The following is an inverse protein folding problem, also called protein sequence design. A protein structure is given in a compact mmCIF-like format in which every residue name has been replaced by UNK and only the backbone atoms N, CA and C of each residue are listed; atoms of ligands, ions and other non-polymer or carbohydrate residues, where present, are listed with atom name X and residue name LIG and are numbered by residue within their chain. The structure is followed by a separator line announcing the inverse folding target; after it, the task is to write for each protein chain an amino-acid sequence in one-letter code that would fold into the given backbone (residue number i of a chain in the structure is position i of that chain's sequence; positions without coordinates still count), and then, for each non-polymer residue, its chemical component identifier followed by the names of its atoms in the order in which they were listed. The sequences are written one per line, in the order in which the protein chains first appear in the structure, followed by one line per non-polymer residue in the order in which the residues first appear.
data_IF_344549556713
#
_entry.id   IF_344549556713
#
_cell.length_a   1.000
_cell.length_b   1.000
_cell.length_c   1.000
_cell.angle_alpha   90.00
_cell.angle_beta   90.00
_cell.angle_gamma   90.00
#
_symmetry.space_group_name_H-M   'P 1'
#
loop_
_entity.id
_entity.type
_entity.pdbx_description
1 polymer ?
#
# COMPACT_ATOMS: atom_id res chain seq x y z
N UNK A 1 9.90 1.27 -5.90
CA UNK A 1 8.63 0.47 -4.95
C UNK A 1 7.36 1.00 -4.95
N UNK A 2 7.31 2.21 -4.22
CA UNK A 2 6.36 2.59 -3.81
C UNK A 2 5.29 3.03 -4.90
N UNK A 3 5.73 3.87 -5.97
CA UNK A 3 5.23 3.79 -7.10
C UNK A 3 4.42 2.71 -7.29
N UNK A 4 4.77 1.79 -7.66
CA UNK A 4 5.19 0.21 -8.34
C UNK A 4 3.84 -0.19 -7.66
N UNK A 5 3.94 -0.42 -6.26
CA UNK A 5 2.54 -1.39 -5.27
C UNK A 5 1.15 0.07 -5.47
N UNK A 6 1.74 1.16 -5.62
CA UNK A 6 0.28 2.19 -5.69
C UNK A 6 -0.10 2.18 -7.08
N UNK A 7 0.54 1.56 -7.95
CA UNK A 7 0.12 1.00 -9.58
C UNK A 7 -0.62 0.24 -9.25
N UNK A 8 0.23 -0.80 -8.71
CA UNK A 8 -1.03 -2.73 -8.50
C UNK A 8 -1.93 -2.22 -7.61
N UNK A 9 -1.69 -1.58 -6.84
CA UNK A 9 -3.33 -1.58 -5.98
C UNK A 9 -4.35 -0.80 -6.80
N UNK A 10 -4.03 0.63 -7.40
CA UNK A 10 -4.77 1.03 -8.50
C UNK A 10 -5.68 -0.27 -9.54
N UNK A 11 -4.79 -1.23 -10.54
CA UNK A 11 -5.38 -2.50 -11.25
C UNK A 11 -6.14 -3.49 -10.59
N UNK A 12 -6.16 -3.45 -8.83
CA UNK A 12 -7.02 -4.18 -8.01
C UNK A 12 -6.10 -5.20 -8.04
N UNK A 13 -4.64 -5.45 -8.27
CA UNK A 13 -4.06 -6.84 -8.30
C UNK A 13 -3.51 -6.90 -6.74
N UNK A 14 -3.59 -5.75 -6.01
CA UNK A 14 -3.50 -6.14 -4.31
C UNK A 14 -4.79 -5.56 -3.57
N UNK A 15 -4.56 -6.32 -2.62
CA UNK A 15 -6.14 -5.46 -1.25
C UNK A 15 -5.30 -4.83 -0.50
N UNK A 16 -6.31 -3.94 0.73
CA UNK A 16 -6.23 -3.39 1.50
C UNK A 16 -5.15 -4.60 2.14
N UNK A 17 -5.37 -5.81 2.50
CA UNK A 17 -4.71 -6.39 3.63
C UNK A 17 -3.17 -6.48 3.23
N UNK A 18 -3.16 -6.82 1.98
CA UNK A 18 -1.70 -6.79 1.56
C UNK A 18 -0.82 -6.02 1.31
N UNK A 19 -1.67 -4.76 1.23
CA UNK A 19 -0.83 -3.12 1.54
C UNK A 19 -0.31 -3.14 3.08
N UNK A 20 -1.30 -3.35 3.83
CA UNK A 20 -0.76 -3.25 5.13
C UNK A 20 0.28 -4.42 5.34
N UNK A 21 0.17 -5.73 4.75
CA UNK A 21 1.53 -6.69 5.77
C UNK A 21 2.77 -5.89 4.78
N UNK A 22 2.82 -5.45 3.60
CA UNK A 22 4.05 -4.77 3.33
C UNK A 22 4.18 -3.40 3.92
N UNK A 23 3.68 -2.50 4.34
CA UNK A 23 3.33 -1.45 5.25
C UNK A 23 4.36 -2.27 6.39
N UNK A 24 3.61 -3.42 6.99
CA UNK A 24 4.45 -4.12 8.36
C UNK A 24 5.94 -4.38 8.03
N UNK A 25 6.41 -4.91 6.98
CA UNK A 25 7.31 -4.95 6.85
C UNK A 25 8.39 -4.15 6.81
N UNK A 26 8.26 -2.76 6.74
CA UNK A 26 8.90 -1.84 6.56
C UNK A 26 9.37 -1.14 4.68
N UNK A 27 8.44 -1.77 4.00
CA UNK A 27 8.78 -1.42 2.66
C UNK A 27 8.15 -0.06 2.28
N UNK A 28 6.88 0.45 2.84
CA UNK A 28 6.38 1.69 2.74
C UNK A 28 6.43 2.17 4.35
N UNK A 29 6.07 3.07 4.40
CA UNK A 29 5.14 3.74 5.72
C UNK A 29 3.42 3.54 6.09
N UNK A 30 3.06 4.21 7.10
CA UNK A 30 1.97 4.57 7.72
C UNK A 30 1.52 5.33 6.13
N UNK A 31 2.23 6.57 6.13
CA UNK A 31 2.07 7.86 5.76
C UNK A 31 1.39 7.19 3.75
N UNK A 32 2.37 6.55 3.40
CA UNK A 32 2.48 5.81 2.26
C UNK A 32 1.02 4.92 1.98
N UNK A 33 0.81 4.57 3.27
CA UNK A 33 -0.36 2.89 3.18
C UNK A 33 -1.52 3.90 2.80
N UNK A 34 -1.35 5.09 3.02
CA UNK A 34 -2.87 6.57 3.49
C UNK A 34 -3.33 6.70 2.49
N UNK A 35 -1.67 7.18 1.47
CA UNK A 35 -1.79 7.80 0.04
C UNK A 35 -2.26 6.49 -1.32
N UNK A 36 -2.06 5.61 -0.82
CA UNK A 36 -2.35 4.41 -2.18
C UNK A 36 -3.22 3.77 -1.24
N UNK A 37 -3.95 3.58 -0.11
CA UNK A 37 -5.38 3.22 -0.22
C UNK A 37 -6.08 4.00 0.19
N UNK A 38 -5.83 5.07 0.65
CA UNK A 38 -7.38 5.90 0.95
C UNK A 38 -7.52 5.80 2.60
N UNK A 39 -7.08 4.86 3.31
CA UNK A 39 -7.45 4.25 4.42
C UNK A 39 -6.77 4.72 5.44
N UNK A 40 -7.12 5.10 6.63
CA UNK A 40 -5.83 5.21 7.99
C UNK A 40 -5.35 3.59 8.20
N UNK A 41 -3.94 3.78 8.58
CA UNK A 41 -3.31 2.28 8.96
C UNK A 41 -3.17 2.56 10.48
#
# INVERSE_FOLDING_TARGET
MFEKIKRFFRMKLYTVNHIKAVCDKGVITPEQFTEITGEEY
#
